data_IF_445180259102
#
_entry.id   IF_445180259102
#
_cell.length_a   1.000
_cell.length_b   1.000
_cell.length_c   1.000
_cell.angle_alpha   90.00
_cell.angle_beta   90.00
_cell.angle_gamma   90.00
#
_symmetry.space_group_name_H-M   'P 1'
#
loop_
_entity.id
_entity.type
_entity.pdbx_description
1 polymer ?
#
# COMPACT_ATOMS: atom_id res chain seq x y z
N UNK A 1 -2.73 30.11 -17.51
CA UNK A 1 -2.65 29.59 -16.73
C UNK A 1 -3.05 28.52 -16.25
N UNK A 2 -4.51 28.26 -16.59
CA UNK A 2 -5.65 27.40 -16.35
C UNK A 2 -5.54 25.45 -16.21
N UNK A 3 -4.54 25.31 -17.14
CA UNK A 3 -4.05 23.72 -17.23
C UNK A 3 -3.65 23.41 -16.33
N UNK A 4 -1.98 23.73 -15.76
CA UNK A 4 -1.32 23.62 -14.66
C UNK A 4 -2.29 22.85 -13.73
N UNK A 5 -3.04 23.36 -13.09
CA UNK A 5 -3.75 23.53 -11.91
C UNK A 5 -4.77 22.34 -12.19
N UNK A 6 -5.23 22.24 -13.29
CA UNK A 6 -6.06 20.54 -13.48
C UNK A 6 -5.43 19.86 -13.74
N UNK A 7 -4.22 19.79 -13.97
CA UNK A 7 -3.57 18.34 -14.21
C UNK A 7 -2.97 18.15 -12.91
N UNK A 8 -1.90 19.07 -12.10
CA UNK A 8 -2.36 18.48 -10.29
C UNK A 8 -2.99 18.15 -9.80
N UNK A 9 -4.02 18.57 -10.21
CA UNK A 9 -5.73 18.02 -9.46
C UNK A 9 -5.94 16.47 -10.23
N UNK A 10 -6.06 16.52 -11.24
CA UNK A 10 -6.44 15.06 -12.16
C UNK A 10 -4.88 13.98 -11.16
N UNK A 11 -3.75 14.44 -11.14
CA UNK A 11 -2.54 13.57 -10.57
C UNK A 11 -3.08 12.93 -9.12
N UNK A 12 -3.02 14.31 -8.33
CA UNK A 12 -3.45 14.23 -6.95
C UNK A 12 -5.03 13.19 -6.99
N UNK A 13 -5.83 12.74 -7.44
CA UNK A 13 -7.04 12.23 -7.22
C UNK A 13 -6.65 10.73 -7.81
N UNK A 14 -5.72 10.56 -8.74
CA UNK A 14 -5.07 9.15 -9.41
C UNK A 14 -4.42 8.72 -8.46
N UNK A 15 -3.45 9.50 -7.46
CA UNK A 15 -2.74 8.88 -6.88
C UNK A 15 -3.62 8.48 -5.60
N UNK A 16 -4.36 9.44 -5.12
CA UNK A 16 -5.34 9.18 -3.82
C UNK A 16 -6.28 7.36 -4.60
N UNK A 17 -6.67 7.50 -5.57
CA UNK A 17 -7.27 6.30 -5.85
C UNK A 17 -6.30 4.89 -5.91
N UNK A 18 -5.25 5.47 -6.21
CA UNK A 18 -4.06 4.37 -6.58
C UNK A 18 -4.02 3.51 -4.66
N UNK A 19 -3.59 4.97 -3.68
CA UNK A 19 -3.08 4.90 -2.68
C UNK A 19 -4.41 4.16 -2.11
N UNK A 20 -5.50 4.16 -2.17
CA UNK A 20 -6.72 3.16 -1.51
C UNK A 20 -7.02 2.15 -1.92
N UNK A 21 -7.15 1.80 -3.35
CA UNK A 21 -6.99 0.21 -3.89
C UNK A 21 -5.83 -0.54 -3.32
N UNK A 22 -4.96 0.13 -3.21
CA UNK A 22 -3.04 -0.10 -2.54
C UNK A 22 -3.68 -0.76 -1.07
N UNK A 23 -4.05 0.10 -0.27
CA UNK A 23 -4.62 0.02 1.15
C UNK A 23 -6.14 -1.29 1.32
N UNK A 24 -6.45 -1.44 0.29
CA UNK A 24 -7.20 -2.58 0.16
C UNK A 24 -6.73 -3.76 -0.22
N UNK A 25 -5.80 -4.27 -1.00
CA UNK A 25 -5.17 -4.84 -1.36
C UNK A 25 -4.08 -5.42 -0.05
N UNK A 26 -3.81 -4.63 0.49
CA UNK A 26 -3.07 -4.85 1.80
C UNK A 26 -3.88 -5.03 2.41
N UNK A 27 -5.07 -4.71 3.24
CA UNK A 27 -5.77 -5.03 4.13
C UNK A 27 -6.75 -6.22 3.47
N UNK A 28 -6.94 -7.02 2.49
CA UNK A 28 -7.17 -8.54 1.59
C UNK A 28 -5.97 -9.20 2.47
N UNK A 29 -4.81 -8.83 1.91
CA UNK A 29 -3.90 -9.54 2.07
C UNK A 29 -3.64 -9.98 3.44
N UNK A 30 -3.66 -9.10 4.68
CA UNK A 30 -3.23 -9.56 5.72
C UNK A 30 -4.55 -10.63 6.19
N UNK A 31 -5.92 -9.97 5.92
CA UNK A 31 -7.00 -11.20 6.12
C UNK A 31 -6.96 -12.14 5.88
N UNK A 32 -6.37 -12.60 5.12
CA UNK A 32 -5.85 -13.98 4.13
C UNK A 32 -4.69 -14.30 4.92
N UNK A 33 -3.50 -13.87 5.18
CA UNK A 33 -2.98 -14.53 6.04
C UNK A 33 -2.55 -14.93 7.23
N UNK A 34 -2.65 -16.21 7.15
CA UNK A 34 -2.44 -17.44 8.07
C UNK A 34 -1.35 -17.37 8.86
N UNK A 35 -0.83 -16.96 10.25
CA UNK A 35 0.18 -17.15 10.79
C UNK A 35 0.23 -18.86 10.94
N UNK A 36 1.29 -19.67 10.47
CA UNK A 36 1.44 -20.70 10.46
C UNK A 36 2.53 -21.02 11.47
N UNK A 37 2.11 -21.44 12.47
CA UNK A 37 3.47 -22.18 13.18
C UNK A 37 3.23 -23.81 13.17
N UNK A 38 4.16 -24.49 12.77
CA UNK A 38 4.44 -25.44 12.63
C UNK A 38 5.50 -26.38 13.74
N UNK A 39 4.84 -26.76 14.55
CA UNK A 39 5.98 -27.02 15.63
C UNK A 39 5.73 -28.93 15.87
N UNK A 40 6.67 -29.46 15.48
CA UNK A 40 6.34 -31.08 15.46
C UNK A 40 8.05 -31.41 15.88
N UNK A 41 8.26 -32.04 16.98
CA UNK A 41 9.52 -32.34 17.51
C UNK A 41 10.11 -32.80 16.43
N UNK A 42 10.81 -34.05 16.31
CA UNK A 42 11.98 -34.13 15.06
C UNK A 42 11.84 -33.89 13.31
N UNK A 43 10.65 -33.78 12.79
CA UNK A 43 10.24 -33.25 11.86
C UNK A 43 9.46 -32.21 11.08
N UNK A 44 9.49 -31.04 11.25
CA UNK A 44 8.83 -29.60 10.70
C UNK A 44 8.09 -30.23 9.12
N UNK A 45 6.73 -30.44 9.25
CA UNK A 45 6.29 -30.52 8.08
C UNK A 45 5.81 -29.03 7.24
N UNK A 46 6.40 -28.58 6.08
CA UNK A 46 5.82 -27.64 5.79
C UNK A 46 4.47 -27.82 4.42
N UNK A 47 3.73 -27.08 4.75
CA UNK A 47 2.25 -27.15 3.89
C UNK A 47 2.59 -26.14 2.78
N UNK A 48 1.94 -26.44 2.01
CA UNK A 48 1.94 -25.39 0.70
C UNK A 48 0.83 -24.12 0.73
N UNK A 49 1.98 -22.59 1.30
CA UNK A 49 1.69 -21.41 2.03
C UNK A 49 2.13 -20.95 1.57
N UNK A 50 2.10 -19.42 1.77
CA UNK A 50 3.19 -18.16 1.36
C UNK A 50 3.34 -18.19 2.99
N UNK A 51 4.49 -17.87 3.18
CA UNK A 51 4.83 -17.22 5.16
C UNK A 51 4.15 -16.17 5.00
N UNK A 52 3.73 -15.59 5.84
CA UNK A 52 3.08 -14.33 5.98
C UNK A 52 4.59 -13.16 6.56
N UNK A 53 5.35 -13.73 7.36
CA UNK A 53 6.19 -13.29 7.61
C UNK A 53 7.09 -12.99 6.56
N UNK A 54 7.63 -13.47 5.37
CA UNK A 54 8.31 -13.97 4.57
C UNK A 54 8.14 -12.53 3.50
N UNK A 55 6.30 -12.84 3.35
CA UNK A 55 5.69 -12.28 1.87
C UNK A 55 5.81 -10.93 2.67
N UNK A 56 5.41 -10.28 3.64
CA UNK A 56 5.63 -8.96 4.61
C UNK A 56 6.94 -8.48 4.08
N UNK A 57 7.99 -9.15 4.64
CA UNK A 57 9.47 -8.79 4.53
C UNK A 57 9.82 -7.96 2.99
N UNK A 58 9.37 -9.13 2.14
CA UNK A 58 9.92 -8.84 0.65
C UNK A 58 8.92 -7.79 0.00
N UNK A 59 7.66 -7.72 0.27
CA UNK A 59 6.85 -6.88 -0.08
C UNK A 59 6.10 -5.31 1.08
N UNK A 60 7.44 -5.58 2.05
CA UNK A 60 7.32 -3.96 2.92
C UNK A 60 7.38 -3.23 2.32
N UNK A 61 7.28 -2.61 1.13
CA UNK A 61 6.63 -1.30 0.29
C UNK A 61 5.31 -1.01 0.49
N UNK A 62 4.91 -2.27 0.73
CA UNK A 62 3.14 -2.59 0.43
C UNK A 62 2.59 -1.30 1.12
N UNK A 63 3.16 -2.20 2.73
CA UNK A 63 2.30 -1.41 4.38
C UNK A 63 2.88 0.54 3.91
N UNK A 64 3.92 0.77 3.25
CA UNK A 64 4.36 1.50 3.45
C UNK A 64 3.59 3.09 2.37
N UNK A 65 3.29 2.50 0.83
CA UNK A 65 2.71 2.93 -0.37
C UNK A 65 1.64 3.73 -0.19
N UNK A 66 0.57 3.35 0.14
CA UNK A 66 -1.30 3.26 0.95
C UNK A 66 -0.63 5.48 1.48
N UNK A 67 0.41 5.24 2.40
CA UNK A 67 0.33 6.24 3.39
C UNK A 67 1.68 7.10 2.28
N UNK A 68 2.25 6.98 1.72
CA UNK A 68 3.32 7.46 0.73
C UNK A 68 2.96 8.62 -0.21
N UNK A 69 1.52 7.62 -1.17
CA UNK A 69 0.76 8.20 -2.11
C UNK A 69 0.03 9.17 -1.59
N UNK A 70 -0.61 9.16 -0.52
CA UNK A 70 -1.39 9.99 0.35
C UNK A 70 -0.53 11.48 1.29
N UNK A 71 0.39 11.22 1.30
CA UNK A 71 1.28 12.74 1.40
C UNK A 71 1.55 13.11 0.46
N UNK A 72 2.04 12.26 -0.88
CA UNK A 72 2.02 12.76 -2.12
C UNK A 72 1.37 13.69 -2.82
N UNK A 73 -0.60 13.37 -2.73
CA UNK A 73 -1.58 13.61 -2.94
C UNK A 73 -1.74 14.96 -1.53
N UNK A 74 -1.14 15.04 -0.41
CA UNK A 74 -1.52 16.30 0.39
C UNK A 74 -0.63 17.60 -0.06
N UNK A 75 0.68 17.11 -0.54
CA UNK A 75 1.78 17.58 -1.12
C UNK A 75 1.27 18.58 -2.45
N UNK A 76 0.14 17.86 -3.26
CA UNK A 76 0.08 18.26 -4.74
C UNK A 76 -1.09 18.88 -4.38
N UNK A 77 -1.77 18.83 -3.56
CA UNK A 77 -2.88 19.67 -3.17
C UNK A 77 -2.43 20.98 -2.20
N UNK A 78 -1.85 20.74 -1.40
CA UNK A 78 -1.43 22.17 -1.17
C UNK A 78 -0.43 22.54 -1.40
N UNK A 79 -0.06 22.39 -2.92
CA UNK A 79 0.54 23.28 -3.70
C UNK A 79 -0.39 24.12 -4.80
N UNK A 80 -1.49 23.06 -5.17
CA UNK A 80 -2.71 23.97 -5.84
C UNK A 80 -3.42 25.21 -4.61
N UNK A 81 -3.16 25.05 -3.36
CA UNK A 81 -3.61 26.30 -3.03
C UNK A 81 -2.48 27.09 -2.97
N UNK A 82 -1.15 26.89 -2.27
CA UNK A 82 -0.46 27.93 -2.55
C UNK A 82 -0.27 28.85 -4.33
N UNK A 83 -0.71 28.14 -5.18
CA UNK A 83 -0.94 28.07 -6.35
C UNK A 83 -2.58 29.20 -6.90
N UNK A 84 -2.99 29.56 -6.11
CA UNK A 84 -4.04 30.08 -6.10
C UNK A 84 -4.35 31.55 -6.52
#
# INVERSE_FOLDING_TARGET
MFGIKKLILISAMVLLLASAIMQVYVMYTMSTSQEYVVTTGTNVVTTPGTDAAAYWKDNSWLMIAPSAGSLITMSLVGFLFVMT
#
